data_IF_860159586410
#
_entry.id   IF_860159586410
#
_cell.length_a   1.000
_cell.length_b   1.000
_cell.length_c   1.000
_cell.angle_alpha   90.00
_cell.angle_beta   90.00
_cell.angle_gamma   90.00
#
_symmetry.space_group_name_H-M   'P 1'
#
loop_
_entity.id
_entity.type
_entity.pdbx_description
1 polymer ?
#
# COMPACT_ATOMS: atom_id res chain seq x y z
N UNK A 1 -120.11 121.86 -97.23
CA UNK A 1 -119.70 120.80 -97.18
C UNK A 1 -117.86 120.39 -96.96
N UNK A 2 -117.76 120.14 -95.78
CA UNK A 2 -118.15 119.27 -94.46
C UNK A 2 -117.99 117.96 -94.64
N UNK A 3 -116.79 117.59 -93.16
CA UNK A 3 -115.70 116.84 -92.87
C UNK A 3 -114.65 117.32 -93.36
N UNK A 4 -113.65 116.52 -92.85
CA UNK A 4 -112.07 116.78 -92.76
C UNK A 4 -111.32 115.18 -91.56
N UNK A 5 -110.93 114.48 -92.40
CA UNK A 5 -110.77 113.28 -91.97
C UNK A 5 -108.92 113.83 -90.70
N UNK A 6 -108.85 113.67 -89.30
CA UNK A 6 -107.77 113.80 -88.67
C UNK A 6 -107.26 112.53 -88.03
N UNK A 7 -107.52 111.89 -88.26
CA UNK A 7 -106.64 110.29 -88.30
C UNK A 7 -106.91 109.39 -88.48
N UNK A 8 -106.64 107.94 -89.35
CA UNK A 8 -106.94 106.99 -89.79
C UNK A 8 -106.70 106.02 -88.75
N UNK A 9 -107.17 105.32 -87.97
CA UNK A 9 -106.39 103.99 -86.79
C UNK A 9 -106.99 102.90 -87.34
N UNK A 10 -106.06 101.98 -88.26
CA UNK A 10 -106.41 100.68 -88.49
C UNK A 10 -106.51 99.76 -86.92
N UNK A 11 -107.64 99.35 -87.25
CA UNK A 11 -108.33 98.36 -86.04
C UNK A 11 -107.97 96.78 -85.95
N UNK A 12 -107.66 96.45 -87.19
CA UNK A 12 -108.13 94.94 -87.20
C UNK A 12 -107.37 94.73 -88.91
N UNK A 13 -106.45 94.05 -89.10
CA UNK A 13 -105.58 93.58 -90.16
C UNK A 13 -105.84 92.10 -90.16
N UNK A 14 -106.44 91.48 -91.50
CA UNK A 14 -106.78 89.88 -90.94
C UNK A 14 -106.11 90.16 -92.97
N UNK A 15 -105.80 88.68 -92.96
CA UNK A 15 -104.88 87.96 -94.23
C UNK A 15 -105.79 86.94 -94.20
N UNK A 16 -106.60 86.89 -95.90
CA UNK A 16 -107.22 85.60 -95.71
C UNK A 16 -106.12 84.19 -96.41
N UNK A 17 -104.85 84.75 -97.39
CA UNK A 17 -103.79 83.75 -97.60
C UNK A 17 -102.74 83.49 -96.16
N UNK A 18 -103.24 83.85 -95.43
CA UNK A 18 -102.39 83.52 -93.80
C UNK A 18 -100.95 83.61 -93.79
N UNK A 19 -100.25 84.80 -95.17
CA UNK A 19 -98.97 84.85 -94.52
C UNK A 19 -98.83 85.64 -93.41
N UNK A 20 -99.26 86.15 -92.65
CA UNK A 20 -98.95 87.01 -91.51
C UNK A 20 -98.72 85.71 -90.58
N UNK A 21 -99.69 84.80 -90.39
CA UNK A 21 -99.77 83.98 -89.75
C UNK A 21 -98.25 83.05 -89.32
N UNK A 22 -97.74 82.85 -91.04
CA UNK A 22 -96.46 81.90 -91.30
C UNK A 22 -95.25 82.92 -90.77
N UNK A 23 -95.30 84.41 -91.08
CA UNK A 23 -94.09 85.06 -90.66
C UNK A 23 -94.11 84.94 -88.92
N UNK A 24 -95.15 85.13 -88.60
CA UNK A 24 -94.98 84.75 -87.10
C UNK A 24 -94.70 83.11 -86.37
N UNK A 25 -95.03 82.24 -87.03
CA UNK A 25 -94.66 80.85 -86.68
C UNK A 25 -92.98 80.66 -86.78
N UNK A 26 -92.58 81.27 -88.29
CA UNK A 26 -91.12 80.86 -87.97
C UNK A 26 -90.28 81.66 -86.64
N UNK A 27 -91.01 83.47 -86.70
CA UNK A 27 -90.17 83.84 -85.13
C UNK A 27 -90.50 83.31 -84.27
N UNK A 28 -91.46 82.79 -83.42
CA UNK A 28 -91.68 81.60 -82.43
C UNK A 28 -90.81 80.58 -82.32
N UNK A 29 -90.48 79.97 -83.34
CA UNK A 29 -89.82 78.55 -83.61
C UNK A 29 -88.60 79.00 -83.26
N UNK A 30 -87.95 79.74 -83.92
CA UNK A 30 -86.62 80.73 -83.77
C UNK A 30 -86.51 81.34 -82.45
N UNK A 31 -87.48 81.82 -81.53
CA UNK A 31 -87.48 82.10 -80.24
C UNK A 31 -87.48 80.81 -79.24
N UNK A 32 -88.46 80.35 -79.75
CA UNK A 32 -88.19 78.84 -78.59
C UNK A 32 -87.06 78.10 -78.93
N UNK A 33 -86.20 78.19 -80.42
CA UNK A 33 -84.78 77.27 -80.52
C UNK A 33 -83.99 77.92 -79.40
N UNK A 34 -83.69 79.43 -79.35
CA UNK A 34 -82.94 80.15 -78.93
C UNK A 34 -83.25 80.40 -77.20
N UNK A 35 -84.54 79.96 -77.11
CA UNK A 35 -84.00 79.93 -75.48
C UNK A 35 -84.23 78.42 -74.93
N UNK A 36 -84.25 77.31 -75.85
CA UNK A 36 -83.88 75.85 -75.53
C UNK A 36 -82.35 75.96 -75.09
N UNK A 37 -81.66 76.32 -76.53
CA UNK A 37 -80.09 76.78 -76.53
C UNK A 37 -80.02 77.30 -75.25
N UNK A 38 -80.17 78.54 -74.84
CA UNK A 38 -79.71 79.75 -73.76
C UNK A 38 -79.96 78.54 -72.51
N UNK A 39 -81.18 77.59 -72.49
CA UNK A 39 -81.37 76.66 -70.95
C UNK A 39 -80.62 75.66 -71.04
N UNK A 40 -79.92 75.36 -72.55
CA UNK A 40 -79.10 73.61 -72.17
C UNK A 40 -77.94 74.13 -71.89
N UNK A 41 -77.12 75.44 -72.19
CA UNK A 41 -75.97 76.78 -71.98
C UNK A 41 -76.27 76.81 -70.60
N UNK A 42 -76.85 77.31 -69.85
CA UNK A 42 -77.05 77.88 -68.59
C UNK A 42 -77.02 76.65 -67.90
N UNK A 43 -78.01 75.22 -68.21
CA UNK A 43 -77.43 73.80 -67.53
C UNK A 43 -76.19 73.34 -67.58
N UNK A 44 -75.44 73.21 -68.53
CA UNK A 44 -74.18 72.88 -69.22
C UNK A 44 -72.78 73.52 -68.06
N UNK A 45 -73.09 75.25 -67.80
CA UNK A 45 -72.71 76.12 -67.17
C UNK A 45 -72.46 75.91 -65.93
N UNK A 46 -73.91 75.64 -65.45
CA UNK A 46 -74.26 75.11 -63.63
C UNK A 46 -73.49 73.69 -63.27
N UNK A 47 -73.88 72.98 -64.45
CA UNK A 47 -72.99 71.37 -64.06
C UNK A 47 -71.29 71.44 -64.29
N UNK A 48 -71.27 72.53 -65.42
CA UNK A 48 -69.50 72.38 -64.87
C UNK A 48 -69.17 73.07 -63.62
N UNK A 49 -69.77 73.90 -63.38
CA UNK A 49 -69.58 75.27 -61.96
C UNK A 49 -69.65 74.20 -60.50
N UNK A 50 -70.95 73.30 -60.83
CA UNK A 50 -70.93 72.34 -59.58
C UNK A 50 -69.82 71.57 -59.60
N UNK A 51 -69.61 70.40 -60.86
CA UNK A 51 -68.40 69.38 -61.13
C UNK A 51 -66.92 70.09 -60.41
N UNK A 52 -66.66 71.07 -60.82
CA UNK A 52 -65.36 71.87 -60.21
C UNK A 52 -65.50 71.86 -58.96
N UNK A 53 -66.65 72.60 -58.24
CA UNK A 53 -66.57 72.79 -57.10
C UNK A 53 -66.88 72.01 -56.21
N UNK A 54 -67.54 70.65 -56.54
CA UNK A 54 -67.20 68.93 -55.97
C UNK A 54 -65.67 68.98 -55.93
N UNK A 55 -65.46 68.59 -57.23
CA UNK A 55 -63.68 68.05 -57.18
C UNK A 55 -62.57 68.90 -56.09
N UNK A 56 -62.91 70.23 -56.32
CA UNK A 56 -62.04 71.30 -55.22
C UNK A 56 -62.65 70.75 -54.19
N UNK A 57 -64.05 70.69 -53.51
CA UNK A 57 -64.14 70.15 -52.28
C UNK A 57 -63.50 68.52 -51.78
N UNK A 58 -63.40 68.06 -52.93
CA UNK A 58 -63.69 66.34 -52.50
C UNK A 58 -61.95 66.01 -52.53
N UNK A 59 -60.81 67.30 -53.38
CA UNK A 59 -59.89 67.14 -53.43
C UNK A 59 -59.43 67.99 -51.81
N UNK A 60 -60.23 68.80 -51.31
CA UNK A 60 -59.78 69.30 -49.70
C UNK A 60 -59.62 68.24 -48.79
N UNK A 61 -61.16 67.22 -48.88
CA UNK A 61 -60.93 66.24 -48.15
C UNK A 61 -59.91 64.87 -47.93
N UNK A 62 -59.93 64.86 -49.33
CA UNK A 62 -58.87 63.89 -49.62
C UNK A 62 -57.06 64.20 -48.93
N UNK A 63 -57.00 65.56 -49.11
CA UNK A 63 -55.77 66.14 -48.58
C UNK A 63 -55.84 65.89 -47.45
N UNK A 64 -56.73 66.78 -46.19
CA UNK A 64 -57.07 66.51 -44.53
C UNK A 64 -57.20 65.07 -44.93
N UNK A 65 -57.74 63.84 -45.29
CA UNK A 65 -57.48 62.47 -45.01
C UNK A 65 -56.43 62.13 -45.00
N UNK A 66 -55.78 62.68 -46.07
CA UNK A 66 -54.65 61.92 -46.23
C UNK A 66 -53.05 62.74 -44.95
N UNK A 67 -53.46 63.93 -44.51
CA UNK A 67 -52.49 64.05 -44.00
C UNK A 67 -53.01 63.54 -42.79
N UNK A 68 -54.26 63.43 -42.12
CA UNK A 68 -54.82 62.53 -40.83
C UNK A 68 -54.36 61.15 -40.69
N UNK A 69 -54.13 60.42 -42.51
CA UNK A 69 -53.69 59.46 -41.74
C UNK A 69 -51.95 59.35 -41.81
N UNK A 70 -51.54 60.00 -42.92
CA UNK A 70 -50.19 60.59 -42.13
C UNK A 70 -49.94 60.57 -40.81
N UNK A 71 -50.32 61.76 -40.02
CA UNK A 71 -50.21 61.90 -38.98
C UNK A 71 -50.58 60.83 -38.03
N UNK A 72 -51.76 59.83 -38.37
CA UNK A 72 -51.84 58.61 -37.52
C UNK A 72 -50.84 58.06 -37.32
N UNK A 73 -50.16 57.58 -39.06
CA UNK A 73 -48.80 56.63 -39.08
C UNK A 73 -47.75 56.88 -37.81
N UNK A 74 -47.36 58.25 -38.45
CA UNK A 74 -46.16 58.72 -37.82
C UNK A 74 -46.18 58.86 -36.03
N UNK A 75 -47.69 58.80 -35.21
CA UNK A 75 -48.06 58.57 -34.20
C UNK A 75 -47.65 57.27 -33.55
N UNK A 76 -48.04 56.44 -34.58
CA UNK A 76 -48.13 55.18 -34.18
C UNK A 76 -46.79 54.29 -34.20
N UNK A 77 -45.96 54.89 -35.28
CA UNK A 77 -44.34 54.78 -35.34
C UNK A 77 -43.66 55.55 -34.53
N UNK A 78 -44.13 56.53 -34.15
CA UNK A 78 -43.28 57.09 -32.76
C UNK A 78 -43.61 56.55 -31.59
N UNK A 79 -44.82 56.12 -31.49
CA UNK A 79 -45.51 55.26 -29.69
C UNK A 79 -45.04 54.02 -29.92
N UNK A 80 -44.59 53.15 -30.70
CA UNK A 80 -44.25 51.68 -30.86
C UNK A 80 -42.63 52.00 -31.40
N UNK A 81 -41.66 52.84 -31.74
CA UNK A 81 -40.66 53.10 -31.31
C UNK A 81 -40.17 53.56 -29.49
N UNK A 82 -40.87 54.44 -29.33
CA UNK A 82 -40.55 54.23 -27.55
C UNK A 82 -41.54 52.82 -27.05
N UNK A 83 -42.55 52.53 -27.02
CA UNK A 83 -42.61 51.25 -26.65
C UNK A 83 -41.17 49.85 -26.78
N UNK A 84 -40.40 50.22 -27.86
CA UNK A 84 -39.70 49.30 -28.21
C UNK A 84 -38.63 49.79 -27.31
N UNK A 85 -37.80 51.14 -26.85
CA UNK A 85 -37.14 51.81 -26.37
C UNK A 85 -37.29 51.28 -24.24
N UNK A 86 -38.52 51.46 -24.35
CA UNK A 86 -38.63 51.27 -23.15
C UNK A 86 -38.96 49.93 -22.27
N UNK A 87 -39.14 48.87 -23.30
CA UNK A 87 -39.36 47.42 -23.10
C UNK A 87 -37.85 46.94 -23.06
N UNK A 88 -36.64 47.54 -24.15
CA UNK A 88 -35.32 47.52 -24.18
C UNK A 88 -35.05 47.99 -22.47
N UNK A 89 -34.95 48.71 -22.00
CA UNK A 89 -34.93 49.68 -20.96
C UNK A 89 -34.95 48.53 -19.80
N UNK A 90 -36.58 48.05 -19.87
CA UNK A 90 -37.09 47.59 -18.60
C UNK A 90 -36.52 45.80 -18.63
N UNK A 91 -36.12 45.64 -20.17
CA UNK A 91 -35.55 44.07 -20.05
C UNK A 91 -33.83 44.10 -19.70
N UNK A 92 -33.31 45.43 -19.60
CA UNK A 92 -31.92 45.45 -19.47
C UNK A 92 -32.30 45.83 -17.78
N UNK A 93 -33.07 46.55 -17.62
CA UNK A 93 -32.84 46.44 -16.02
C UNK A 93 -33.32 44.92 -15.71
N UNK A 94 -34.34 44.28 -15.48
CA UNK A 94 -34.63 42.77 -14.75
C UNK A 94 -32.86 42.20 -15.23
N UNK A 95 -32.66 42.07 -16.61
CA UNK A 95 -31.35 41.17 -17.00
C UNK A 95 -30.11 41.81 -15.51
N UNK A 96 -29.96 43.69 -15.54
CA UNK A 96 -29.17 43.97 -14.28
C UNK A 96 -30.13 42.98 -13.40
N UNK A 97 -30.79 43.13 -12.53
CA UNK A 97 -31.08 42.63 -11.55
C UNK A 97 -30.81 41.75 -11.23
N UNK A 98 -30.85 40.67 -11.89
CA UNK A 98 -30.80 39.19 -11.98
C UNK A 98 -29.30 38.79 -11.99
N UNK A 99 -28.83 39.57 -12.63
CA UNK A 99 -27.36 39.45 -12.68
C UNK A 99 -26.78 39.77 -11.64
N UNK A 100 -26.92 41.02 -10.56
CA UNK A 100 -26.66 41.34 -9.74
C UNK A 100 -27.05 40.66 -8.57
N UNK A 101 -28.17 39.94 -8.69
CA UNK A 101 -28.82 39.09 -7.67
C UNK A 101 -27.94 37.51 -7.63
N UNK A 102 -27.31 37.20 -8.88
CA UNK A 102 -26.53 36.18 -9.31
C UNK A 102 -25.02 35.94 -8.32
N UNK A 103 -24.41 37.37 -8.55
CA UNK A 103 -23.64 37.65 -8.47
C UNK A 103 -23.38 38.01 -6.65
N UNK A 104 -24.38 38.19 -5.91
CA UNK A 104 -24.59 38.35 -4.46
C UNK A 104 -24.74 36.83 -4.05
N UNK A 105 -25.49 35.96 -4.66
CA UNK A 105 -25.61 34.17 -4.44
C UNK A 105 -23.99 33.98 -4.48
N UNK A 106 -23.55 33.91 -5.31
CA UNK A 106 -22.06 33.50 -5.71
C UNK A 106 -20.83 33.82 -4.78
N UNK A 107 -20.87 35.66 -4.36
CA UNK A 107 -20.60 36.20 -3.11
C UNK A 107 -20.30 35.57 -1.91
N UNK A 108 -21.79 34.85 -1.35
CA UNK A 108 -23.06 34.49 -0.17
C UNK A 108 -22.60 32.78 -0.44
N UNK A 109 -21.95 32.54 -1.11
CA UNK A 109 -21.29 31.05 -1.30
C UNK A 109 -20.21 30.69 -1.25
N UNK A 110 -19.57 31.96 -2.14
CA UNK A 110 -17.89 32.07 -1.38
C UNK A 110 -17.81 32.26 0.16
N UNK A 111 -18.40 33.09 0.43
CA UNK A 111 -18.22 33.11 1.91
C UNK A 111 -18.31 32.22 2.46
N UNK A 112 -19.67 31.39 2.36
CA UNK A 112 -20.39 29.84 3.28
C UNK A 112 -18.95 28.84 2.93
N UNK A 113 -18.15 28.91 1.77
CA UNK A 113 -17.06 28.01 1.75
C UNK A 113 -15.77 28.38 2.77
N UNK A 114 -15.86 29.57 2.30
CA UNK A 114 -14.82 30.05 3.22
C UNK A 114 -15.20 29.68 4.97
N UNK A 115 -16.23 29.78 5.43
CA UNK A 115 -16.84 29.38 6.91
C UNK A 115 -16.17 27.87 7.15
N UNK A 116 -16.83 26.76 5.66
CA UNK A 116 -16.83 25.68 6.15
C UNK A 116 -15.18 25.34 5.85
N UNK A 117 -14.32 25.98 5.69
CA UNK A 117 -12.63 25.75 5.27
C UNK A 117 -12.48 25.87 6.81
N UNK A 118 -13.13 27.26 7.57
CA UNK A 118 -12.43 27.25 8.53
C UNK A 118 -12.74 26.51 9.82
N UNK A 119 -14.55 26.29 9.81
CA UNK A 119 -14.90 25.07 10.14
C UNK A 119 -14.24 24.10 10.65
N UNK A 120 -13.89 23.23 8.88
CA UNK A 120 -12.80 22.16 8.98
C UNK A 120 -11.30 22.24 9.73
N UNK A 121 -10.76 23.16 8.99
CA UNK A 121 -9.51 23.19 9.79
C UNK A 121 -9.41 23.43 11.48
N UNK A 122 -10.69 23.91 12.14
CA UNK A 122 -10.60 24.13 13.17
C UNK A 122 -11.02 22.71 13.86
N UNK A 123 -11.64 22.04 13.23
CA UNK A 123 -11.82 20.74 13.39
C UNK A 123 -11.10 19.71 13.65
N UNK A 124 -9.86 20.12 11.97
CA UNK A 124 -8.53 18.97 11.78
C UNK A 124 -7.90 19.51 13.73
N UNK A 125 -7.59 20.81 14.18
CA UNK A 125 -7.03 21.29 15.11
C UNK A 125 -7.38 20.68 16.14
N UNK A 126 -8.90 20.63 16.40
CA UNK A 126 -9.22 19.97 17.94
C UNK A 126 -9.14 18.26 17.44
N UNK A 127 -8.88 17.80 16.42
CA UNK A 127 -8.62 15.89 16.27
C UNK A 127 -7.06 15.90 16.49
N UNK A 128 -6.23 16.49 16.12
CA UNK A 128 -5.13 16.88 16.31
C UNK A 128 -4.60 16.88 17.59
N UNK A 129 -5.56 17.77 18.08
CA UNK A 129 -4.70 17.81 20.15
C UNK A 129 -5.44 16.84 21.05
N UNK A 130 -6.44 16.18 20.25
CA UNK A 130 -7.16 14.84 20.63
C UNK A 130 -6.23 13.34 20.75
N UNK A 131 -5.63 13.62 19.32
CA UNK A 131 -4.80 12.67 19.07
C UNK A 131 -3.20 12.77 19.49
N UNK A 132 -3.25 14.18 20.18
CA UNK A 132 -1.88 14.03 20.81
C UNK A 132 -1.93 14.08 22.30
N UNK A 133 -3.35 14.42 23.08
CA UNK A 133 -3.55 14.03 24.23
C UNK A 133 -3.63 12.34 24.30
N UNK A 134 -4.50 11.77 23.38
CA UNK A 134 -4.30 10.23 23.83
C UNK A 134 -2.99 9.10 23.80
N UNK A 135 -2.22 9.99 22.23
CA UNK A 135 -0.64 9.58 22.53
C UNK A 135 -0.01 10.12 23.45
N UNK A 136 0.09 10.95 24.51
CA UNK A 136 0.63 11.08 25.79
C UNK A 136 -0.28 10.61 27.01
N UNK A 137 -1.12 10.06 26.94
CA UNK A 137 -2.29 9.40 27.51
C UNK A 137 -1.91 7.50 27.17
N UNK A 138 -1.52 7.31 25.77
CA UNK A 138 -1.26 5.61 26.16
C UNK A 138 0.56 5.71 26.54
N UNK A 139 1.56 6.66 25.99
CA UNK A 139 2.93 6.95 25.90
C UNK A 139 2.71 6.66 27.90
N UNK A 140 1.76 7.37 29.32
CA UNK A 140 1.79 6.96 30.30
C UNK A 140 1.69 5.77 31.05
N UNK A 141 0.41 5.35 29.88
CA UNK A 141 -0.14 4.02 30.83
C UNK A 141 0.09 2.82 30.08
N UNK A 142 0.21 3.13 28.94
CA UNK A 142 1.04 1.48 28.04
C UNK A 142 2.45 1.67 28.13
N UNK A 143 3.35 2.70 27.14
CA UNK A 143 4.89 2.39 26.66
C UNK A 143 5.72 2.65 28.36
N UNK A 144 5.07 3.52 29.05
CA UNK A 144 6.18 3.91 30.24
C UNK A 144 6.20 2.51 31.01
N UNK A 145 4.67 2.02 31.42
CA UNK A 145 4.65 0.77 32.09
C UNK A 145 5.85 -0.62 31.32
N UNK A 146 4.81 -0.86 30.52
CA UNK A 146 5.80 -1.68 29.73
C UNK A 146 7.05 -1.51 29.32
N UNK A 147 7.84 -0.85 29.46
CA UNK A 147 9.18 -0.06 29.17
C UNK A 147 9.87 -0.43 30.87
N UNK A 148 9.35 -0.14 31.62
CA UNK A 148 9.78 -0.16 32.66
C UNK A 148 9.44 -2.43 33.56
N UNK A 149 8.55 -2.54 32.93
CA UNK A 149 8.66 -4.08 33.36
C UNK A 149 9.78 -4.32 32.21
N UNK A 150 9.71 -4.68 31.14
CA UNK A 150 11.11 -4.88 30.06
C UNK A 150 12.23 -4.96 30.39
N UNK A 151 12.77 -3.61 31.03
CA UNK A 151 14.07 -2.89 31.94
C UNK A 151 13.86 -3.88 32.98
N UNK A 152 12.82 -3.93 33.66
CA UNK A 152 13.23 -5.00 34.66
C UNK A 152 13.50 -6.54 34.59
N UNK A 153 12.62 -6.77 33.54
CA UNK A 153 12.88 -8.46 33.10
C UNK A 153 14.64 -8.46 32.83
N UNK A 154 15.09 -7.45 31.75
CA UNK A 154 16.47 -7.42 31.34
C UNK A 154 17.68 -7.71 32.72
N UNK A 155 17.15 -6.94 33.61
CA UNK A 155 17.82 -6.65 34.92
C UNK A 155 17.57 -7.87 35.29
N UNK A 156 16.65 -8.27 35.55
CA UNK A 156 16.44 -9.67 36.36
C UNK A 156 16.80 -10.81 35.47
N UNK A 157 16.98 -10.83 34.12
CA UNK A 157 18.28 -11.43 33.34
C UNK A 157 19.15 -11.84 33.27
N UNK A 158 19.53 -10.39 33.45
CA UNK A 158 21.25 -9.88 33.29
C UNK A 158 21.37 -10.60 34.90
N UNK A 159 20.88 -10.43 36.28
CA UNK A 159 21.22 -11.00 37.47
C UNK A 159 21.58 -12.04 37.39
N UNK A 160 20.35 -13.21 36.95
CA UNK A 160 20.26 -14.55 36.82
C UNK A 160 21.28 -15.21 36.42
N UNK A 161 22.02 -14.62 34.80
CA UNK A 161 22.91 -15.08 33.59
C UNK A 161 24.50 -15.05 34.71
N UNK A 162 24.12 -13.27 35.74
CA UNK A 162 25.59 -13.57 36.17
C UNK A 162 25.79 -13.87 37.69
N UNK A 163 24.68 -14.20 38.14
CA UNK A 163 24.57 -15.46 39.20
C UNK A 163 24.86 -16.79 39.13
N UNK A 164 24.47 -17.60 37.41
CA UNK A 164 25.00 -18.67 36.72
C UNK A 164 26.20 -18.66 36.54
N UNK A 165 26.69 -17.68 35.91
CA UNK A 165 28.44 -17.55 35.90
C UNK A 165 29.24 -17.86 37.47
N UNK A 166 28.66 -16.93 38.16
CA UNK A 166 29.35 -16.99 39.35
C UNK A 166 29.32 -18.05 40.31
N UNK A 167 27.71 -18.86 40.06
CA UNK A 167 27.92 -20.27 40.71
C UNK A 167 28.68 -21.15 39.76
N UNK A 168 28.87 -21.29 38.71
CA UNK A 168 30.10 -21.84 38.14
C UNK A 168 31.51 -22.24 37.86
N UNK A 169 32.01 -20.41 38.13
CA UNK A 169 33.20 -20.05 38.43
C UNK A 169 33.01 -20.66 39.94
N UNK A 170 32.17 -20.57 40.61
CA UNK A 170 32.21 -20.81 42.31
C UNK A 170 32.78 -22.71 42.76
N UNK A 171 31.81 -22.86 41.46
CA UNK A 171 31.94 -24.68 41.22
C UNK A 171 32.99 -24.90 40.95
N UNK A 172 33.98 -24.76 39.75
CA UNK A 172 34.86 -24.43 39.01
C UNK A 172 36.09 -24.06 40.47
N UNK A 173 36.05 -23.40 41.18
CA UNK A 173 37.33 -22.94 41.84
C UNK A 173 37.38 -23.75 43.09
N UNK A 174 36.22 -24.86 43.38
CA UNK A 174 35.62 -25.59 44.39
C UNK A 174 36.05 -26.94 43.90
N UNK A 175 36.03 -26.83 42.92
CA UNK A 175 36.64 -28.34 42.22
C UNK A 175 38.02 -28.05 42.00
N UNK A 176 39.19 -27.29 41.42
CA UNK A 176 40.14 -27.09 41.36
C UNK A 176 40.48 -27.08 42.91
N UNK A 177 40.47 -26.51 43.63
CA UNK A 177 40.55 -26.58 44.91
C UNK A 177 41.00 -28.42 46.08
N UNK A 178 39.68 -28.92 45.69
CA UNK A 178 39.56 -30.45 45.69
C UNK A 178 40.69 -31.39 45.12
N UNK A 179 40.35 -31.11 43.64
CA UNK A 179 41.70 -31.55 42.97
C UNK A 179 43.00 -31.24 43.51
N UNK A 180 43.11 -29.94 43.89
CA UNK A 180 44.61 -29.65 44.10
C UNK A 180 45.16 -30.69 45.80
N UNK A 181 43.89 -30.39 46.93
CA UNK A 181 44.12 -30.66 48.13
C UNK A 181 44.51 -32.11 47.70
N UNK A 182 43.11 -33.53 46.62
CA UNK A 182 43.21 -34.40 46.46
C UNK A 182 44.74 -35.48 45.67
N UNK A 183 45.27 -34.07 45.20
CA UNK A 183 46.29 -34.68 44.28
C UNK A 183 47.58 -34.50 45.18
N UNK A 184 47.53 -33.21 46.36
CA UNK A 184 48.36 -33.43 47.50
C UNK A 184 48.50 -34.47 48.19
N UNK A 185 47.01 -34.91 48.77
CA UNK A 185 47.00 -35.71 49.65
C UNK A 185 47.53 -37.29 49.06
N UNK A 186 47.52 -37.62 47.31
CA UNK A 186 47.75 -38.65 46.57
C UNK A 186 49.96 -38.44 46.76
N UNK A 187 50.05 -37.15 46.44
CA UNK A 187 51.47 -36.91 46.41
C UNK A 187 52.40 -37.03 47.73
N UNK A 188 51.59 -36.94 49.16
CA UNK A 188 52.18 -37.40 50.21
C UNK A 188 51.77 -38.80 50.97
N UNK A 189 50.71 -39.20 50.00
CA UNK A 189 50.75 -40.83 50.53
C UNK A 189 51.64 -41.60 49.68
N UNK A 190 51.97 -41.13 48.35
CA UNK A 190 52.99 -41.72 47.59
C UNK A 190 54.29 -41.58 48.06
N UNK A 191 54.66 -40.56 48.26
CA UNK A 191 56.14 -40.11 48.75
C UNK A 191 56.44 -41.22 49.80
N UNK A 192 55.33 -41.09 50.89
CA UNK A 192 55.30 -41.66 52.01
C UNK A 192 55.35 -43.55 51.51
N UNK A 193 54.81 -44.06 50.85
CA UNK A 193 54.57 -45.05 49.87
C UNK A 193 56.17 -45.81 49.53
N UNK A 194 56.72 -44.84 48.67
CA UNK A 194 57.74 -44.64 48.22
C UNK A 194 58.76 -44.96 49.10
N UNK A 195 58.69 -44.09 50.29
CA UNK A 195 60.11 -44.06 51.41
C UNK A 195 60.11 -45.50 52.01
N UNK A 196 58.41 -45.84 52.21
CA UNK A 196 58.67 -47.23 53.13
C UNK A 196 58.71 -48.29 52.31
N UNK A 197 58.83 -48.33 50.68
CA UNK A 197 58.68 -49.12 49.59
C UNK A 197 60.76 -49.45 49.52
N UNK A 198 61.22 -48.33 49.49
CA UNK A 198 63.12 -47.87 49.55
C UNK A 198 63.10 -48.44 50.67
N UNK A 199 62.51 -48.27 52.08
CA UNK A 199 63.21 -48.72 53.54
C UNK A 199 63.11 -50.54 53.55
N UNK A 200 62.02 -50.91 52.99
CA UNK A 200 61.88 -52.38 52.21
C UNK A 200 62.82 -53.03 51.62
N UNK A 201 62.99 -52.09 50.48
CA UNK A 201 64.35 -52.50 49.49
C UNK A 201 65.56 -52.62 50.54
N UNK A 202 65.81 -51.26 50.53
CA UNK A 202 67.26 -51.37 51.74
C UNK A 202 67.25 -52.50 52.64
N UNK A 203 66.41 -53.16 53.62
CA UNK A 203 66.61 -54.09 54.01
C UNK A 203 66.45 -55.46 53.25
N UNK A 204 66.33 -55.43 51.98
CA UNK A 204 65.98 -57.00 51.62
C UNK A 204 67.48 -56.84 51.22
N UNK A 205 67.97 -55.23 50.19
CA UNK A 205 69.59 -55.68 50.10
C UNK A 205 70.27 -56.22 51.22
N UNK A 206 69.73 -56.24 52.81
CA UNK A 206 70.94 -56.43 53.34
C UNK A 206 70.51 -58.27 53.63
N UNK A 207 69.33 -58.61 53.42
CA UNK A 207 68.83 -59.66 53.15
C UNK A 207 69.46 -60.91 51.97
N UNK A 208 70.12 -60.32 51.34
CA UNK A 208 70.87 -61.26 50.10
C UNK A 208 71.43 -62.34 50.49
N UNK A 209 72.34 -62.44 51.55
CA UNK A 209 72.60 -63.37 51.79
C UNK A 209 72.29 -64.59 52.58
N UNK A 210 70.80 -64.45 52.75
CA UNK A 210 70.40 -65.52 54.14
C UNK A 210 69.19 -66.07 52.70
N UNK A 211 68.30 -64.79 51.94
CA UNK A 211 67.04 -65.09 51.23
C UNK A 211 67.13 -66.01 50.34
N UNK A 212 68.48 -65.94 49.60
CA UNK A 212 68.86 -67.32 48.08
C UNK A 212 69.03 -68.64 48.98
N UNK A 213 69.65 -68.95 49.62
CA UNK A 213 69.54 -70.47 50.26
C UNK A 213 68.07 -70.82 51.16
N UNK A 214 67.47 -69.63 51.44
CA UNK A 214 65.90 -69.98 52.02
C UNK A 214 64.86 -70.31 50.51
N UNK A 215 65.13 -69.51 49.69
CA UNK A 215 63.89 -69.62 48.14
C UNK A 215 64.75 -70.90 47.77
N UNK A 216 65.52 -71.76 47.85
CA UNK A 216 66.03 -72.36 47.34
C UNK A 216 65.94 -74.21 48.09
N UNK A 217 65.52 -74.14 48.98
CA UNK A 217 65.28 -74.99 50.13
C UNK A 217 63.72 -75.29 50.26
N UNK A 218 62.97 -73.89 49.93
CA UNK A 218 61.67 -73.88 48.75
C UNK A 218 61.26 -74.65 47.71
N UNK A 219 62.29 -74.20 46.85
CA UNK A 219 62.05 -74.55 45.48
C UNK A 219 62.14 -76.41 45.22
N UNK A 220 63.60 -77.00 45.81
CA UNK A 220 63.66 -78.04 45.44
C UNK A 220 63.04 -79.21 45.27
N UNK A 221 61.72 -78.98 46.76
CA UNK A 221 60.81 -80.12 46.72
C UNK A 221 59.55 -79.86 45.55
N UNK A 222 59.16 -78.56 44.82
CA UNK A 222 58.86 -78.68 44.43
C UNK A 222 59.14 -79.05 42.17
N UNK A 223 60.34 -78.23 42.25
CA UNK A 223 61.18 -79.02 40.92
C UNK A 223 61.62 -80.62 41.13
N UNK A 224 61.81 -81.32 41.78
CA UNK A 224 62.09 -83.11 42.77
C UNK A 224 60.28 -83.42 42.19
N UNK A 225 59.31 -82.67 42.73
CA UNK A 225 57.99 -82.85 42.32
C UNK A 225 57.26 -82.79 40.82
N UNK A 226 58.05 -82.20 40.14
CA UNK A 226 57.95 -82.01 38.72
C UNK A 226 58.74 -83.01 37.73
N UNK A 227 59.72 -83.16 37.93
CA UNK A 227 60.61 -84.14 37.86
C UNK A 227 59.81 -85.73 37.94
N UNK A 228 59.47 -85.65 39.09
CA UNK A 228 58.71 -87.47 39.47
C UNK A 228 57.17 -87.55 38.87
N UNK A 229 56.73 -86.31 38.49
CA UNK A 229 55.49 -86.58 37.73
C UNK A 229 54.90 -87.39 36.69
N UNK A 230 56.27 -87.35 35.11
CA UNK A 230 56.40 -88.31 34.59
C UNK A 230 56.00 -89.64 35.21
N UNK A 231 57.05 -89.93 35.99
CA UNK A 231 57.28 -91.79 36.61
C UNK A 231 55.61 -92.33 37.20
N UNK A 232 55.47 -91.40 37.64
CA UNK A 232 54.10 -91.46 38.93
C UNK A 232 53.10 -92.08 37.70
N UNK A 233 53.15 -91.73 36.03
CA UNK A 233 52.00 -91.98 35.58
C UNK A 233 52.27 -92.91 34.79
N UNK A 234 53.11 -93.86 34.42
CA UNK A 234 53.44 -94.81 33.91
C UNK A 234 53.32 -96.27 34.45
N UNK A 235 51.70 -96.39 34.34
CA UNK A 235 51.56 -97.53 35.04
C UNK A 235 51.67 -99.07 34.70
N UNK A 236 52.37 -98.98 33.86
CA UNK A 236 53.10 -100.73 32.77
C UNK A 236 54.28 -100.73 32.13
N UNK A 237 55.45 -100.09 32.10
CA UNK A 237 56.49 -100.26 31.71
C UNK A 237 56.92 -101.55 31.37
N UNK A 238 56.63 -102.35 29.96
CA UNK A 238 56.46 -103.85 29.70
C UNK A 238 58.09 -103.85 28.63
N UNK A 239 58.97 -104.04 29.21
CA UNK A 239 60.54 -104.18 28.57
C UNK A 239 60.40 -105.83 27.88
N UNK A 240 60.30 -105.71 27.01
CA UNK A 240 60.47 -107.29 26.33
C UNK A 240 62.09 -107.14 26.30
N UNK A 241 62.84 -108.08 26.74
CA UNK A 241 64.09 -108.73 26.41
C UNK A 241 64.67 -110.17 25.85
N UNK A 242 65.08 -110.16 24.71
CA UNK A 242 65.35 -111.54 23.97
C UNK A 242 66.76 -111.53 24.43
N UNK A 243 67.30 -111.99 25.33
CA UNK A 243 68.54 -113.02 25.37
C UNK A 243 69.16 -112.01 25.20
N UNK A 244 70.72 -112.06 26.54
CA UNK A 244 72.11 -112.05 26.62
C UNK A 244 72.56 -110.80 26.77
N UNK A 245 72.10 -110.37 27.58
CA UNK A 245 72.88 -108.91 28.64
C UNK A 245 71.98 -108.53 29.57
N UNK A 246 72.89 -108.25 30.81
CA UNK A 246 72.31 -107.95 32.11
C UNK A 246 71.10 -107.10 32.33
N UNK A 247 69.98 -107.13 32.74
CA UNK A 247 68.50 -106.59 33.11
C UNK A 247 69.02 -105.64 34.26
N UNK A 248 68.08 -104.62 34.37
CA UNK A 248 68.17 -104.18 36.05
C UNK A 248 68.12 -102.96 35.81
N UNK A 249 67.91 -102.47 36.71
CA UNK A 249 67.74 -100.39 37.41
C UNK A 249 68.65 -99.88 36.54
N UNK A 250 70.05 -100.04 36.67
CA UNK A 250 71.01 -99.95 36.10
C UNK A 250 71.03 -99.28 34.66
N UNK A 251 70.54 -100.03 33.59
CA UNK A 251 70.46 -99.45 32.50
C UNK A 251 69.25 -98.09 32.31
N UNK A 252 68.15 -98.16 32.65
CA UNK A 252 67.38 -96.98 33.46
C UNK A 252 68.23 -95.82 33.72
N UNK A 253 68.88 -96.15 35.06
CA UNK A 253 69.85 -94.84 35.69
C UNK A 253 70.78 -94.55 34.70
N UNK A 254 71.24 -95.35 33.62
CA UNK A 254 72.46 -95.00 32.81
C UNK A 254 71.65 -94.06 31.66
N UNK A 255 70.22 -94.34 31.47
CA UNK A 255 69.79 -93.59 30.03
C UNK A 255 69.15 -92.26 31.13
N UNK A 256 68.69 -91.99 31.98
CA UNK A 256 68.67 -91.28 32.88
C UNK A 256 69.84 -90.26 33.03
N UNK A 257 71.03 -90.79 33.39
CA UNK A 257 72.29 -90.08 33.32
C UNK A 257 72.74 -89.45 32.34
N UNK A 258 72.27 -90.19 30.99
CA UNK A 258 72.89 -89.98 29.79
C UNK A 258 71.72 -88.68 29.05
N UNK A 259 70.95 -88.58 29.74
CA UNK A 259 69.49 -86.98 29.59
C UNK A 259 69.90 -86.40 29.94
N UNK A 260 70.35 -86.36 31.77
CA UNK A 260 70.96 -85.25 32.23
C UNK A 260 71.95 -84.95 31.82
N UNK A 261 73.48 -85.52 31.05
CA UNK A 261 74.27 -85.06 30.92
C UNK A 261 74.31 -84.50 29.17
N UNK A 262 73.09 -84.82 28.61
CA UNK A 262 72.87 -83.97 27.44
C UNK A 262 71.54 -82.78 27.40
N UNK A 263 71.33 -82.63 28.78
CA UNK A 263 70.59 -81.74 29.23
C UNK A 263 70.77 -80.18 28.85
N UNK A 264 72.63 -80.40 29.17
CA UNK A 264 73.54 -78.67 29.68
C UNK A 264 73.32 -78.17 27.84
N UNK A 265 73.80 -80.04 27.04
CA UNK A 265 74.24 -79.22 25.65
C UNK A 265 72.44 -78.64 24.98
N UNK A 266 71.79 -79.30 25.71
CA UNK A 266 70.28 -79.14 24.92
C UNK A 266 69.86 -77.57 25.13
N UNK A 267 70.60 -77.27 26.96
CA UNK A 267 69.78 -75.61 26.87
C UNK A 267 70.96 -74.87 26.77
N UNK A 268 71.69 -75.01 26.40
CA UNK A 268 73.01 -74.42 25.26
C UNK A 268 72.48 -73.95 23.70
N UNK A 269 71.96 -74.87 23.03
CA UNK A 269 71.19 -75.48 22.23
C UNK A 269 70.55 -74.33 21.65
N UNK A 270 69.25 -74.08 22.55
CA UNK A 270 68.48 -73.40 22.41
C UNK A 270 68.32 -72.16 23.05
N UNK A 271 69.24 -72.05 24.02
CA UNK A 271 69.17 -70.34 24.61
C UNK A 271 70.87 -69.93 24.94
N UNK A 272 71.42 -70.46 24.40
CA UNK A 272 72.72 -69.81 23.87
C UNK A 272 73.66 -69.36 25.33
N UNK A 273 72.90 -70.19 26.26
CA UNK A 273 73.94 -69.85 27.54
C UNK A 273 74.61 -70.98 28.15
N UNK A 274 75.92 -71.48 28.12
CA UNK A 274 76.70 -72.14 28.81
C UNK A 274 76.51 -72.39 29.99
N UNK A 275 76.10 -72.81 31.29
CA UNK A 275 75.82 -73.25 32.54
C UNK A 275 76.62 -73.49 33.30
N UNK A 276 77.75 -74.51 32.17
CA UNK A 276 78.91 -75.48 32.28
C UNK A 276 80.23 -74.52 32.75
N UNK A 277 80.35 -73.80 32.13
CA UNK A 277 81.22 -72.63 31.91
C UNK A 277 80.83 -71.27 33.58
N UNK A 278 79.42 -71.48 33.85
CA UNK A 278 79.33 -69.80 34.93
C UNK A 278 78.96 -70.72 35.98
N UNK A 279 79.46 -72.44 36.54
CA UNK A 279 79.64 -72.90 37.65
C UNK A 279 81.14 -73.14 37.94
N UNK A 280 82.35 -72.82 36.96
CA UNK A 280 83.87 -72.79 37.07
C UNK A 280 84.47 -71.50 37.19
N UNK A 281 83.44 -70.39 37.24
CA UNK A 281 84.19 -69.03 37.18
C UNK A 281 82.92 -68.01 38.29
N UNK A 282 83.21 -68.85 39.18
CA UNK A 282 83.35 -68.38 40.88
C UNK A 282 84.31 -68.62 41.52
#
# INVERSE_FOLDING_TARGET
MGITVVSYTLKDIRDEEGYLKSLGMARTAEVKRDARIGEAEARADATIKEAIAEEQRMASVFLNDTEIAKARRDFELKKAAYDVEVQTKNAEAEMAYELQAAKTKQRIKEEQMQIQVVERTQQIAVQQQEIARRERELEATIRRPAEAEKYKLEKLAEANHKKVILEAQADAEALQLRGEAEAYAIKVKAQAESEQMAKKAEAWKQYKEAAMIDMFLEVLPKVAAEVAAPLSQANKITMVSTGSGDVGAAKLTSEVLDIVTKMPMLVKSMTGVDIAKSVRAA
#
